data_IF_155663253629
#
_entry.id   IF_155663253629
#
_cell.length_a   1.000
_cell.length_b   1.000
_cell.length_c   1.000
_cell.angle_alpha   90.00
_cell.angle_beta   90.00
_cell.angle_gamma   90.00
#
_symmetry.space_group_name_H-M   'P 1'
#
loop_
_entity.id
_entity.type
_entity.pdbx_description
1 polymer ?
#
# COMPACT_ATOMS: atom_id res chain seq x y z
N UNK A 1 11.33 -13.04 21.42
CA UNK A 1 10.37 -12.62 20.62
C UNK A 1 9.17 -12.86 20.58
N UNK A 2 8.95 -11.34 20.32
CA UNK A 2 6.90 -11.00 20.56
C UNK A 2 6.55 -11.66 19.39
N UNK A 3 5.73 -12.41 19.30
CA UNK A 3 4.41 -13.39 18.27
C UNK A 3 3.67 -12.25 17.75
N UNK A 4 3.99 -11.70 16.47
CA UNK A 4 3.10 -11.15 15.68
C UNK A 4 2.26 -12.13 14.89
N UNK A 5 1.12 -11.29 14.82
CA UNK A 5 -0.04 -12.32 14.08
C UNK A 5 -1.19 -10.24 13.41
N UNK A 6 -0.71 -11.45 12.03
CA UNK A 6 -1.90 -10.60 11.16
C UNK A 6 -3.38 -11.07 11.30
N UNK A 7 -3.74 -9.50 11.65
CA UNK A 7 -5.28 -9.33 11.72
C UNK A 7 -6.34 -9.23 11.03
N UNK A 8 -5.82 -8.84 9.53
CA UNK A 8 -6.55 -7.97 8.49
C UNK A 8 -5.62 -8.23 7.59
N UNK A 9 -5.71 -7.98 6.03
CA UNK A 9 -5.58 -7.52 4.78
C UNK A 9 -6.29 -6.93 4.29
N UNK A 10 -5.63 -5.61 3.01
CA UNK A 10 -6.27 -5.09 2.04
C UNK A 10 -5.40 -5.67 0.79
N UNK A 11 -6.23 -5.76 -0.53
CA UNK A 11 -5.43 -5.81 -1.61
C UNK A 11 -5.88 -5.15 -2.96
N UNK A 12 -5.37 -4.29 -3.24
CA UNK A 12 -6.12 -3.86 -4.58
C UNK A 12 -4.81 -4.32 -5.85
N UNK A 13 -5.28 -4.98 -6.75
CA UNK A 13 -4.33 -5.55 -8.03
C UNK A 13 -4.87 -5.89 -9.01
N UNK A 14 -4.46 -5.74 -10.62
CA UNK A 14 -5.26 -5.86 -11.71
C UNK A 14 -5.99 -6.99 -11.67
N UNK A 15 -5.90 -8.12 -11.44
CA UNK A 15 -6.80 -9.16 -11.37
C UNK A 15 -7.53 -9.21 -10.04
N UNK A 16 -7.80 -8.23 -9.70
CA UNK A 16 -8.79 -8.29 -7.96
C UNK A 16 -8.72 -7.05 -6.94
N UNK A 17 -10.00 -6.63 -7.20
CA UNK A 17 -10.00 -5.31 -6.48
C UNK A 17 -9.97 -5.48 -4.34
N UNK A 18 -9.76 -6.94 -4.36
CA UNK A 18 -10.14 -7.47 -2.67
C UNK A 18 -9.34 -8.34 -2.34
N UNK A 19 -9.09 -8.89 -1.62
CA UNK A 19 -8.05 -10.09 -1.42
C UNK A 19 -8.55 -11.44 -1.93
N UNK A 20 -9.73 -11.29 -1.51
CA UNK A 20 -10.59 -12.78 -2.49
C UNK A 20 -10.95 -12.66 -3.42
N UNK A 21 -10.94 -11.87 -4.02
CA UNK A 21 -11.00 -11.65 -5.86
C UNK A 21 -10.36 -12.06 -6.77
N UNK A 22 -8.53 -11.46 -6.01
CA UNK A 22 -7.20 -11.42 -6.50
C UNK A 22 -7.02 -13.15 -6.36
N UNK A 23 -7.43 -13.40 -4.74
CA UNK A 23 -7.30 -15.41 -4.89
C UNK A 23 -8.03 -16.10 -5.98
N UNK A 24 -9.61 -15.64 -6.10
CA UNK A 24 -9.90 -16.47 -7.22
C UNK A 24 -9.30 -16.36 -8.70
N UNK A 25 -8.99 -14.86 -9.12
CA UNK A 25 -8.08 -14.88 -10.16
C UNK A 25 -6.95 -15.60 -10.50
N UNK A 26 -6.22 -15.69 -9.40
CA UNK A 26 -4.80 -16.32 -9.15
C UNK A 26 -5.87 -18.47 -9.27
N UNK A 27 -6.56 -18.58 -8.85
CA UNK A 27 -6.82 -19.76 -8.48
C UNK A 27 -7.35 -20.19 -10.30
N UNK A 28 -7.91 -19.18 -10.52
CA UNK A 28 -8.32 -19.39 -12.35
C UNK A 28 -7.48 -18.92 -13.47
N UNK A 29 -6.14 -18.82 -12.74
CA UNK A 29 -4.70 -18.28 -13.82
C UNK A 29 -5.13 -17.47 -14.75
N UNK A 30 -6.23 -16.30 -14.07
CA UNK A 30 -6.37 -15.11 -14.85
C UNK A 30 -5.16 -14.16 -14.51
N UNK A 31 -4.61 -13.85 -16.41
CA UNK A 31 -3.52 -12.64 -16.32
C UNK A 31 -4.47 -11.57 -16.89
N UNK A 32 -4.03 -10.29 -16.39
CA UNK A 32 -4.38 -9.03 -17.02
C UNK A 32 -3.23 -8.36 -17.48
N UNK A 33 -2.59 -8.61 -18.85
CA UNK A 33 -1.36 -7.93 -19.07
C UNK A 33 -1.76 -7.51 -20.53
N UNK A 34 -2.21 -6.12 -20.79
CA UNK A 34 -2.60 -5.39 -21.81
C UNK A 34 -1.78 -4.84 -22.60
N UNK A 35 -1.33 -4.19 -24.03
CA UNK A 35 -0.93 -3.49 -24.90
C UNK A 35 -1.25 -1.72 -23.99
N UNK A 36 -0.35 -1.04 -23.87
CA UNK A 36 -0.75 0.41 -23.69
C UNK A 36 -0.41 1.45 -24.77
N UNK A 37 -1.49 2.10 -24.95
CA UNK A 37 -1.06 3.46 -25.59
C UNK A 37 -0.06 4.43 -25.51
N UNK A 38 1.42 3.69 -25.08
CA UNK A 38 2.51 4.05 -24.92
C UNK A 38 3.54 3.48 -25.26
N UNK A 39 4.05 3.78 -26.24
CA UNK A 39 5.53 3.00 -27.06
C UNK A 39 6.60 3.63 -26.53
N UNK A 40 7.92 2.38 -26.05
CA UNK A 40 9.14 2.83 -25.78
C UNK A 40 10.16 3.51 -26.60
N UNK A 41 11.23 3.79 -26.55
CA UNK A 41 12.19 4.20 -27.20
C UNK A 41 12.45 3.94 -28.65
N UNK A 42 12.06 2.67 -28.92
CA UNK A 42 11.89 2.04 -30.43
C UNK A 42 10.71 2.28 -31.09
N UNK A 43 9.49 2.28 -30.38
CA UNK A 43 8.70 2.71 -30.79
C UNK A 43 7.53 1.33 -31.09
N UNK A 44 8.06 0.89 -29.66
CA UNK A 44 7.11 -0.69 -29.63
C UNK A 44 6.38 -0.46 -28.13
N UNK A 45 4.85 -0.91 -28.33
CA UNK A 45 4.01 -0.68 -27.36
C UNK A 45 4.36 -1.17 -25.86
N UNK A 46 4.31 -0.35 -24.97
CA UNK A 46 4.72 -1.46 -23.73
C UNK A 46 3.03 -2.02 -22.94
N UNK A 47 4.08 -3.63 -22.46
CA UNK A 47 2.79 -4.63 -21.63
C UNK A 47 3.44 -4.59 -20.44
N UNK A 48 2.01 -3.73 -20.16
CA UNK A 48 1.23 -3.75 -18.43
C UNK A 48 0.28 -4.19 -18.43
N UNK A 49 0.34 -4.27 -16.49
CA UNK A 49 -1.20 -4.88 -15.81
C UNK A 49 -1.57 -3.24 -15.18
N UNK A 50 -2.48 -2.89 -16.38
CA UNK A 50 -2.84 -1.30 -15.73
C UNK A 50 -4.22 -1.81 -14.82
N UNK A 51 -4.27 -0.81 -13.40
CA UNK A 51 -5.68 -0.72 -12.62
C UNK A 51 -6.58 0.30 -13.90
N UNK A 52 -7.65 -0.40 -14.13
CA UNK A 52 -8.35 0.29 -15.01
C UNK A 52 -9.09 1.16 -14.25
N UNK A 53 -9.64 0.86 -12.64
CA UNK A 53 -10.93 1.74 -12.44
C UNK A 53 -10.23 2.85 -11.65
N UNK A 54 -8.95 3.17 -12.23
CA UNK A 54 -8.28 4.70 -11.41
C UNK A 54 -8.68 5.71 -12.61
N UNK A 55 -9.11 7.07 -12.34
CA UNK A 55 -9.14 8.09 -13.29
C UNK A 55 -8.28 8.02 -14.64
N UNK A 56 -8.11 7.80 -15.88
CA UNK A 56 -7.13 8.02 -16.67
C UNK A 56 -5.80 9.55 -16.41
N UNK A 57 -6.37 10.11 -16.02
CA UNK A 57 -6.21 11.62 -16.06
C UNK A 57 -5.32 11.94 -14.52
N UNK A 58 -4.98 10.92 -13.54
CA UNK A 58 -4.13 11.67 -12.55
C UNK A 58 -3.01 10.76 -12.78
N UNK A 59 -1.66 11.43 -12.27
CA UNK A 59 -0.43 11.27 -12.34
C UNK A 59 0.06 10.25 -11.76
N UNK A 60 1.11 9.55 -12.25
CA UNK A 60 1.65 8.21 -11.49
C UNK A 60 1.46 8.31 -10.08
N UNK A 61 2.08 9.18 -9.39
CA UNK A 61 2.09 9.51 -8.17
C UNK A 61 0.87 9.30 -7.49
N UNK A 62 -0.70 9.98 -8.15
CA UNK A 62 -1.57 10.40 -7.44
C UNK A 62 -2.51 8.89 -8.19
N UNK A 63 -2.33 7.97 -8.58
CA UNK A 63 -2.50 6.44 -8.73
C UNK A 63 -1.73 5.87 -7.72
N UNK A 64 -0.60 5.90 -7.66
CA UNK A 64 -0.31 4.69 -6.21
C UNK A 64 -0.63 5.47 -5.08
N UNK A 65 -0.83 6.52 -4.57
CA UNK A 65 -1.46 6.80 -3.71
C UNK A 65 -2.81 6.86 -3.36
N UNK A 66 -3.70 6.73 -4.43
CA UNK A 66 -4.90 6.34 -4.72
C UNK A 66 -5.50 4.64 -4.23
N UNK A 67 -4.68 3.31 -5.08
CA UNK A 67 -4.24 2.32 -4.93
C UNK A 67 -3.74 1.86 -3.35
N UNK A 68 -2.46 2.84 -2.65
CA UNK A 68 -2.42 3.11 -1.46
C UNK A 68 -3.76 2.65 -0.48
N UNK A 69 -4.57 4.46 -0.80
CA UNK A 69 -5.99 4.69 -0.22
C UNK A 69 -6.67 3.45 0.09
N UNK A 70 -7.54 2.66 -1.28
CA UNK A 70 -8.17 1.46 -1.40
C UNK A 70 -7.41 0.28 -0.37
N UNK A 71 -6.39 -0.18 -0.43
CA UNK A 71 -5.92 -0.84 0.18
C UNK A 71 -6.18 -0.96 1.57
N UNK A 72 -5.85 0.59 2.44
CA UNK A 72 -5.80 1.04 3.61
C UNK A 72 -7.62 0.62 4.37
N UNK A 73 -8.33 1.46 3.16
CA UNK A 73 -9.82 0.97 3.45
C UNK A 73 -10.32 -0.48 3.48
N UNK A 74 -9.50 -1.50 2.85
CA UNK A 74 -9.91 -3.07 2.99
C UNK A 74 -8.76 -3.50 4.68
N UNK A 75 -7.81 -2.98 4.86
CA UNK A 75 -7.12 -3.28 5.81
C UNK A 75 -7.74 -2.79 7.41
N UNK A 76 -8.14 -1.62 7.40
CA UNK A 76 -8.02 -0.66 8.55
C UNK A 76 -9.59 -0.58 9.18
N UNK A 77 -10.38 0.03 8.23
CA UNK A 77 -12.07 0.31 8.32
C UNK A 77 -12.72 -1.19 9.36
N UNK A 78 -11.91 -1.86 9.54
CA UNK A 78 -12.66 -3.42 10.12
C UNK A 78 -12.24 -3.05 11.06
N UNK A 79 -11.37 -2.29 11.93
CA UNK A 79 -10.26 -2.64 12.92
C UNK A 79 -11.00 -1.52 14.12
N UNK A 80 -10.83 -1.56 14.75
CA UNK A 80 -10.80 -0.28 16.07
C UNK A 80 -9.75 -0.88 17.58
N UNK A 81 -8.97 0.13 17.69
CA UNK A 81 -7.58 -0.18 18.87
C UNK A 81 -8.20 0.92 19.82
N UNK A 82 -8.51 0.62 21.23
CA UNK A 82 -7.99 2.04 22.23
C UNK A 82 -7.13 2.10 21.97
N UNK A 83 -5.96 1.71 22.11
CA UNK A 83 -4.38 2.66 21.71
C UNK A 83 -3.96 2.92 20.67
N UNK A 84 -2.80 4.37 20.18
CA UNK A 84 -2.67 4.46 19.03
C UNK A 84 -1.81 3.28 18.43
N UNK A 85 -2.04 3.14 16.40
CA UNK A 85 -1.62 2.66 15.86
C UNK A 85 -0.79 2.92 15.15
N UNK A 86 0.94 2.38 14.63
CA UNK A 86 1.57 2.98 13.93
C UNK A 86 1.44 2.63 12.22
N UNK A 87 2.06 3.96 11.30
CA UNK A 87 1.81 3.83 9.97
C UNK A 87 3.16 3.35 9.55
N UNK A 88 3.35 2.75 8.60
CA UNK A 88 4.50 2.01 7.51
C UNK A 88 4.02 2.30 6.17
N UNK A 89 4.50 2.61 5.28
CA UNK A 89 4.14 3.18 4.36
C UNK A 89 5.29 3.13 3.37
N UNK A 90 5.06 1.44 2.50
CA UNK A 90 6.79 1.55 1.26
C UNK A 90 6.18 2.28 0.08
N UNK A 91 6.73 3.08 -0.51
CA UNK A 91 6.43 3.51 -1.98
C UNK A 91 7.70 3.23 -3.23
N UNK A 92 7.75 3.96 -4.38
CA UNK A 92 8.42 3.54 -5.22
C UNK A 92 9.49 4.44 -5.12
N UNK A 93 10.95 3.97 -5.84
CA UNK A 93 11.74 5.04 -5.85
C UNK A 93 11.36 6.62 -6.66
N UNK A 94 10.35 6.47 -7.29
CA UNK A 94 9.76 7.97 -7.90
C UNK A 94 9.17 8.92 -7.10
N UNK A 95 9.23 8.20 -5.78
CA UNK A 95 9.09 9.44 -4.27
C UNK A 95 10.26 10.01 -4.16
N UNK A 96 11.35 9.84 -4.11
CA UNK A 96 12.24 10.27 -3.74
C UNK A 96 12.22 11.67 -3.58
N UNK A 97 12.68 12.03 -2.24
CA UNK A 97 13.16 13.71 -2.19
C UNK A 97 11.40 14.30 -2.82
N UNK A 98 10.12 13.74 -2.29
CA UNK A 98 8.54 14.29 -2.76
C UNK A 98 8.17 14.54 -1.07
N UNK A 99 7.77 15.47 -1.10
CA UNK A 99 7.21 15.99 0.45
C UNK A 99 5.86 14.87 0.41
N UNK A 100 5.76 14.10 1.00
CA UNK A 100 4.42 13.35 1.31
C UNK A 100 3.67 13.49 2.54
N UNK A 101 4.36 15.11 3.41
CA UNK A 101 3.49 15.07 4.63
C UNK A 101 2.05 15.05 4.60
N UNK A 102 1.47 15.70 3.03
CA UNK A 102 -0.27 16.15 3.03
C UNK A 102 -0.79 14.50 2.52
N UNK A 103 -0.11 13.47 1.94
CA UNK A 103 -0.15 11.94 1.85
C UNK A 103 -0.48 11.48 3.10
N UNK A 104 0.78 11.53 3.50
CA UNK A 104 0.28 10.86 4.85
C UNK A 104 -0.84 10.89 5.99
N UNK A 105 -1.13 12.29 6.04
CA UNK A 105 -2.56 13.07 6.95
C UNK A 105 -3.89 12.40 6.33
N UNK A 106 -3.99 12.46 5.00
CA UNK A 106 -5.06 11.89 4.44
C UNK A 106 -5.21 10.49 4.47
N UNK A 107 -3.83 9.90 4.34
CA UNK A 107 -4.15 8.23 4.76
C UNK A 107 -4.54 7.90 6.08
N UNK A 108 -4.25 9.15 7.10
CA UNK A 108 -4.36 8.67 8.51
C UNK A 108 -5.74 8.95 8.50
N UNK A 109 -5.96 9.78 7.98
CA UNK A 109 -7.84 9.98 8.18
C UNK A 109 -8.62 8.91 7.96
N UNK A 110 -8.11 8.15 7.58
CA UNK A 110 -8.91 6.98 6.98
C UNK A 110 -8.98 5.51 8.36
N UNK A 111 -8.13 6.53 9.64
CA UNK A 111 -8.12 5.28 10.79
C UNK A 111 -8.75 6.17 11.98
N UNK A 112 -10.16 4.79 12.25
CA UNK A 112 -10.63 5.59 13.03
C UNK A 112 -9.82 5.54 14.86
N UNK A 113 -8.84 4.48 14.95
CA UNK A 113 -7.96 5.06 15.62
C UNK A 113 -6.77 5.53 16.21
N UNK A 114 -6.31 6.03 16.86
CA UNK A 114 -5.26 6.99 16.93
C UNK A 114 -3.85 6.87 16.13
N UNK A 115 -3.27 7.34 15.13
CA UNK A 115 -1.94 6.93 14.61
C UNK A 115 -0.70 8.11 15.33
N UNK A 116 0.04 7.07 15.66
CA UNK A 116 1.48 7.17 16.50
C UNK A 116 2.41 7.71 15.34
N UNK A 117 1.92 9.24 15.06
CA UNK A 117 2.67 9.30 13.86
C UNK A 117 4.29 9.67 13.91
N UNK A 118 4.97 10.01 15.16
CA UNK A 118 6.14 9.97 15.74
C UNK A 118 6.85 8.52 15.51
N UNK A 119 5.80 7.75 15.67
CA UNK A 119 6.53 6.46 15.28
C UNK A 119 5.76 5.90 14.02
N UNK A 120 5.40 6.36 13.09
CA UNK A 120 5.17 5.93 11.62
C UNK A 120 6.07 6.79 10.80
N UNK A 121 6.24 5.70 9.68
CA UNK A 121 7.37 5.95 8.65
C UNK A 121 6.78 5.72 6.96
N UNK A 122 7.10 6.72 6.39
CA UNK A 122 6.95 6.89 4.60
C UNK A 122 8.86 6.04 4.32
N UNK A 123 8.75 5.29 3.99
CA UNK A 123 9.73 4.24 3.19
C UNK A 123 9.79 4.50 1.86
N UNK A 124 11.13 4.94 1.25
CA UNK A 124 10.71 5.14 -0.34
C UNK A 124 12.35 4.26 -1.10
N UNK A 125 11.65 3.51 -1.94
CA UNK A 125 13.20 2.43 -2.29
C UNK A 125 12.12 1.37 -3.44
N UNK A 126 12.81 0.39 -3.68
CA UNK A 126 12.76 -0.47 -4.72
C UNK A 126 11.80 -1.36 -4.14
N UNK A 127 11.93 -3.11 -4.73
CA UNK A 127 11.27 -3.88 -4.14
C UNK A 127 11.44 -4.49 -2.77
N UNK A 128 12.38 -3.86 -1.90
CA UNK A 128 12.77 -4.69 -0.78
C UNK A 128 12.45 -3.98 0.20
N UNK A 129 11.74 -2.79 0.27
CA UNK A 129 10.79 -1.63 0.78
C UNK A 129 10.21 -2.33 1.94
N UNK A 130 9.23 -2.72 1.38
CA UNK A 130 7.66 -3.39 2.05
C UNK A 130 8.69 -4.48 3.41
N UNK A 131 9.62 -5.19 2.86
CA UNK A 131 9.91 -5.93 3.80
C UNK A 131 10.72 -5.14 4.97
N UNK A 132 11.80 -4.14 4.76
CA UNK A 132 12.07 -3.03 5.66
C UNK A 132 10.86 -2.54 6.83
N UNK A 133 9.66 -1.92 5.58
CA UNK A 133 8.92 -1.83 6.75
C UNK A 133 8.21 -2.84 7.53
N UNK A 134 8.13 -4.46 7.03
CA UNK A 134 7.29 -5.24 8.06
C UNK A 134 8.26 -5.17 9.11
N UNK A 135 9.95 -5.60 8.85
CA UNK A 135 10.86 -5.39 10.16
C UNK A 135 10.40 -4.53 11.34
N UNK A 136 10.58 -3.12 10.56
CA UNK A 136 10.14 -1.72 11.38
C UNK A 136 8.81 -1.93 12.39
N UNK A 137 7.99 -2.69 11.67
CA UNK A 137 6.47 -2.46 12.21
C UNK A 137 6.73 -3.58 13.48
N UNK A 138 7.49 -4.77 13.36
CA UNK A 138 7.84 -5.88 14.31
C UNK A 138 8.50 -5.00 14.94
N UNK A 139 9.91 -4.53 15.15
CA UNK A 139 10.53 -3.86 16.24
C UNK A 139 9.44 -2.65 17.14
N UNK A 140 8.60 -1.96 16.23
CA UNK A 140 8.09 -0.74 16.61
C UNK A 140 6.49 -1.60 17.92
N UNK A 141 6.32 -2.83 17.31
CA UNK A 141 5.33 -3.17 18.28
C UNK A 141 6.23 -4.38 19.70
N UNK A 142 7.09 -4.80 19.41
CA UNK A 142 7.97 -4.89 20.57
C UNK A 142 8.23 -3.76 21.35
N UNK A 143 8.14 -2.54 21.40
CA UNK A 143 8.33 -1.47 22.26
C UNK A 143 7.01 -1.13 23.47
N UNK A 144 5.85 -2.08 23.00
CA UNK A 144 4.85 -2.16 23.54
C UNK A 144 3.99 -0.73 23.56
N UNK A 145 4.79 0.54 22.96
CA UNK A 145 4.03 1.86 22.49
C UNK A 145 2.61 1.83 21.71
N UNK A 146 2.23 1.10 21.21
CA UNK A 146 1.16 0.57 20.21
C UNK A 146 0.44 -0.62 20.15
N UNK A 147 -0.61 -0.48 19.68
CA UNK A 147 -1.83 -1.75 19.72
C UNK A 147 -1.59 -2.47 18.48
N UNK A 148 -1.31 -1.96 17.37
CA UNK A 148 -0.98 -2.32 16.37
C UNK A 148 -0.16 -1.97 15.50
N UNK A 149 0.22 -2.09 14.44
CA UNK A 149 0.53 -1.30 13.00
C UNK A 149 0.08 -1.96 12.16
N UNK A 150 0.09 -0.79 11.06
CA UNK A 150 0.05 -1.03 9.80
C UNK A 150 0.78 -0.75 8.59
N UNK A 151 1.50 -2.01 7.94
CA UNK A 151 2.79 -2.12 6.77
C UNK A 151 0.93 -1.89 5.29
N UNK A 152 2.18 -0.79 4.73
CA UNK A 152 1.03 -0.87 3.06
C UNK A 152 2.25 -0.42 2.07
N UNK A 153 2.02 -0.96 1.51
CA UNK A 153 2.94 -0.96 -0.08
C UNK A 153 2.33 -0.77 -1.50
N UNK A 154 2.27 -0.20 -2.00
CA UNK A 154 2.11 0.88 -3.56
C UNK A 154 3.10 0.72 -4.94
N UNK A 155 2.88 0.37 -5.84
CA UNK A 155 3.80 0.84 -7.15
C UNK A 155 3.01 1.64 -8.28
#
# INVERSE_FOLDING_TARGET
MTRCQVRNTGLVCPVGLTGPTACAAICCEITKIEELEIDDEHGEPYYASAMAELDPGLSGRQRVLGLLARTLDQAVAPLRYEHPVALFIALPEIFAGADLSGSLRALVERFESPVALDLSRVLVGGPVTAFNALALAQETLATGRVAACVVAASD
#
